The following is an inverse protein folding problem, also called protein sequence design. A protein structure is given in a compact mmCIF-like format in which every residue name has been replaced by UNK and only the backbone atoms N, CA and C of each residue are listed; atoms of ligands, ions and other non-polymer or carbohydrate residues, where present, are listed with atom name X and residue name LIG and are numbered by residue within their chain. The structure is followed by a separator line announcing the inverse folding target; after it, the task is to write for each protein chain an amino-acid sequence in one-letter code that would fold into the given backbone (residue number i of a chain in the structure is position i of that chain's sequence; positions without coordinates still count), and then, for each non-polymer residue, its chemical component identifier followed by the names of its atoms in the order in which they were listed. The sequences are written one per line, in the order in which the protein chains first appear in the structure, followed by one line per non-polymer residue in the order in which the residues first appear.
data_IF_597857481032
#
_entry.id   IF_597857481032
#
_cell.length_a   1.000
_cell.length_b   1.000
_cell.length_c   1.000
_cell.angle_alpha   90.00
_cell.angle_beta   90.00
_cell.angle_gamma   90.00
#
_symmetry.space_group_name_H-M   'P 1'
#
loop_
_entity.id
_entity.type
_entity.pdbx_description
1 polymer ?
#
# COMPACT_ATOMS: atom_id res chain seq x y z
N UNK A 1 0.44 11.57 -10.91
CA UNK A 1 0.22 10.00 -10.53
C UNK A 1 0.15 10.05 -9.37
N UNK A 2 -0.44 9.31 -8.24
CA UNK A 2 -0.81 9.31 -7.33
C UNK A 2 0.33 8.86 -6.09
N UNK A 3 1.23 9.76 -5.96
CA UNK A 3 2.18 9.67 -4.40
C UNK A 3 1.60 9.96 -3.55
N UNK A 4 0.41 8.86 -2.83
CA UNK A 4 -0.07 8.73 -1.80
C UNK A 4 0.99 8.83 -0.67
N UNK A 5 0.36 9.69 0.68
CA UNK A 5 1.33 10.00 1.22
C UNK A 5 1.13 9.46 2.28
N UNK A 6 2.13 9.47 3.42
CA UNK A 6 2.09 8.49 4.84
C UNK A 6 0.43 9.48 5.69
N UNK A 7 0.53 10.55 5.54
CA UNK A 7 -0.50 11.76 6.15
C UNK A 7 -1.86 11.04 5.51
N UNK A 8 -1.94 10.58 4.30
CA UNK A 8 -3.65 10.46 3.52
C UNK A 8 -4.05 9.10 3.96
N UNK A 9 -2.74 8.20 4.06
CA UNK A 9 -2.94 6.40 4.42
C UNK A 9 -3.19 6.49 5.94
N UNK A 10 -2.46 7.22 6.79
CA UNK A 10 -3.31 7.69 8.15
C UNK A 10 -4.84 7.89 7.97
N UNK A 11 -5.35 8.88 7.53
CA UNK A 11 -6.46 9.49 7.54
C UNK A 11 -7.89 8.38 6.75
N UNK A 12 -7.64 7.24 6.39
CA UNK A 12 -8.11 6.15 5.78
C UNK A 12 -8.70 4.96 6.74
N UNK A 13 -9.40 4.38 7.00
CA UNK A 13 -10.11 3.77 7.53
C UNK A 13 -9.65 2.19 7.49
N UNK A 14 -9.00 1.26 8.09
CA UNK A 14 -9.23 -0.02 8.10
C UNK A 14 -9.79 -0.91 6.20
N UNK A 15 -10.72 -0.75 6.53
CA UNK A 15 -11.20 -1.37 5.07
C UNK A 15 -10.92 -0.30 3.73
N UNK A 16 -11.21 0.96 4.04
CA UNK A 16 -10.58 1.67 2.88
C UNK A 16 -9.02 1.50 2.64
N UNK A 17 -7.87 1.58 3.31
CA UNK A 17 -7.11 0.34 3.47
C UNK A 17 -6.39 -0.69 2.31
N UNK A 18 -7.83 -1.74 3.29
CA UNK A 18 -7.65 -2.72 2.48
C UNK A 18 -8.29 -2.49 0.77
N UNK A 19 -9.03 -2.10 0.48
CA UNK A 19 -9.25 -1.61 -1.09
C UNK A 19 -8.64 -1.11 -1.45
N UNK A 20 -7.68 -0.16 -0.97
CA UNK A 20 -6.27 0.60 -1.84
C UNK A 20 -5.76 -0.12 -1.92
N UNK A 21 -5.19 -1.47 -1.32
CA UNK A 21 -4.27 -2.06 -1.04
C UNK A 21 -4.27 -3.21 -2.08
N UNK A 22 -5.87 -3.73 -2.60
CA UNK A 22 -6.50 -4.24 -3.85
C UNK A 22 -6.26 -3.76 -4.96
N UNK A 23 -6.40 -2.55 -4.82
CA UNK A 23 -6.21 -1.50 -6.42
C UNK A 23 -5.03 -1.45 -7.11
N UNK A 24 -4.47 -1.18 -5.99
CA UNK A 24 -2.67 -0.93 -6.47
C UNK A 24 -2.09 -2.98 -6.55
N UNK A 25 -2.48 -3.44 -5.72
CA UNK A 25 -1.89 -4.94 -6.76
C UNK A 25 -2.68 -5.06 -7.63
N UNK A 26 -3.89 -4.84 -8.30
CA UNK A 26 -4.17 -5.31 -9.15
C UNK A 26 -3.68 -4.33 -10.06
N UNK A 27 -3.28 -2.92 -10.55
CA UNK A 27 -2.66 -1.80 -10.86
C UNK A 27 -1.36 -2.78 -11.12
N UNK A 28 -0.49 -3.22 -10.33
CA UNK A 28 0.89 -3.88 -10.03
C UNK A 28 1.24 -5.23 -11.08
N UNK A 29 0.03 -5.98 -10.91
CA UNK A 29 -0.15 -7.13 -11.69
C UNK A 29 -0.04 -6.60 -13.60
N UNK A 30 -1.46 -5.61 -13.65
CA UNK A 30 -1.32 -5.52 -15.33
C UNK A 30 -0.10 -4.75 -15.68
N UNK A 31 0.64 -3.52 -14.66
CA UNK A 31 2.14 -3.15 -15.29
C UNK A 31 2.89 -3.92 -15.48
N UNK A 32 3.07 -5.11 -14.59
CA UNK A 32 4.13 -5.97 -15.17
C UNK A 32 3.44 -6.73 -16.34
N UNK A 33 2.96 -7.45 -16.23
CA UNK A 33 2.06 -7.92 -17.27
C UNK A 33 2.34 -7.45 -18.76
N UNK A 34 2.17 -6.13 -18.49
CA UNK A 34 2.61 -5.06 -19.98
C UNK A 34 4.32 -4.92 -20.17
N UNK A 35 4.61 -4.51 -19.30
CA UNK A 35 6.12 -3.96 -19.11
C UNK A 35 7.15 -5.12 -18.32
N UNK A 36 7.52 -6.06 -19.35
CA UNK A 36 8.09 -7.24 -18.95
C UNK A 36 10.10 -6.31 -18.27
N UNK A 37 9.95 -5.17 -18.60
CA UNK A 37 11.20 -4.59 -17.68
C UNK A 37 10.45 -3.25 -16.54
N UNK A 38 10.78 -3.49 -15.12
CA UNK A 38 10.99 -2.03 -14.16
C UNK A 38 10.56 -0.86 -14.75
N UNK A 39 9.44 -0.17 -14.75
CA UNK A 39 9.11 0.93 -15.01
C UNK A 39 9.04 1.51 -14.01
N UNK A 40 9.53 3.39 -14.33
CA UNK A 40 9.08 4.14 -12.90
C UNK A 40 8.22 4.09 -12.33
N UNK A 41 7.02 3.62 -12.98
CA UNK A 41 5.53 3.95 -12.15
C UNK A 41 5.15 2.29 -11.50
N UNK A 42 5.82 1.07 -11.91
CA UNK A 42 5.68 0.15 -10.72
C UNK A 42 6.87 -0.15 -9.40
N UNK A 43 7.92 1.07 -9.79
CA UNK A 43 8.66 1.84 -8.13
C UNK A 43 8.12 2.42 -7.80
N UNK A 44 7.07 3.47 -8.02
CA UNK A 44 5.71 4.05 -7.52
C UNK A 44 4.95 3.39 -6.63
N UNK A 45 4.33 2.57 -7.23
CA UNK A 45 3.26 1.30 -7.03
C UNK A 45 3.66 0.32 -5.84
N UNK A 46 4.75 -0.18 -5.94
CA UNK A 46 5.79 -1.11 -5.41
C UNK A 46 6.03 0.08 -3.65
N UNK A 47 6.03 1.07 -3.88
CA UNK A 47 6.51 2.10 -2.87
C UNK A 47 5.75 2.23 -2.22
N UNK A 48 4.16 2.66 -2.98
CA UNK A 48 3.22 3.19 -2.11
C UNK A 48 2.37 1.69 -1.60
N UNK A 49 2.34 0.94 -2.42
CA UNK A 49 2.10 -0.32 -1.09
C UNK A 49 2.63 -0.97 -0.34
N UNK A 50 4.46 -0.53 -0.51
CA UNK A 50 4.84 -0.85 1.12
C UNK A 50 4.31 -0.29 2.65
N UNK A 51 4.55 1.35 1.72
CA UNK A 51 4.06 2.32 3.02
C UNK A 51 2.56 1.46 3.45
N UNK A 52 1.77 1.56 3.05
CA UNK A 52 0.48 1.15 3.40
C UNK A 52 0.70 -0.12 4.35
N UNK A 53 1.36 -1.41 3.56
CA UNK A 53 1.44 -2.73 4.48
C UNK A 53 2.41 -2.05 6.01
N UNK A 54 3.05 -1.27 5.59
CA UNK A 54 3.90 -1.43 7.11
C UNK A 54 3.14 -0.06 7.74
N UNK A 55 2.21 0.53 7.34
CA UNK A 55 0.92 1.44 8.15
C UNK A 55 -0.27 -0.44 8.63
N UNK A 56 -0.46 -0.76 7.85
CA UNK A 56 -1.25 -1.80 8.37
C UNK A 56 -0.51 -2.80 9.14
N UNK A 57 1.00 -3.04 9.46
CA UNK A 57 1.64 -3.99 10.12
C UNK A 57 1.57 -3.00 11.79
N UNK A 58 2.13 -1.62 11.67
CA UNK A 58 1.69 -0.42 12.58
C UNK A 58 0.87 -1.25 13.60
N UNK A 59 -0.34 -0.91 13.09
CA UNK A 59 -1.80 -0.95 13.71
C UNK A 59 -2.08 -2.16 14.13
N UNK A 60 -1.61 -3.56 13.74
CA UNK A 60 -1.62 -4.26 14.13
C UNK A 60 -0.96 -4.87 15.12
N UNK A 61 0.50 -4.32 15.41
CA UNK A 61 1.93 -4.25 16.52
C UNK A 61 1.27 -3.32 17.64
N UNK A 62 0.35 -2.35 17.41
CA UNK A 62 -0.17 -1.49 18.50
C UNK A 62 -1.22 -2.30 19.31
N UNK A 63 -1.90 -3.19 18.45
CA UNK A 63 -3.14 -3.69 19.04
C UNK A 63 -2.40 -5.25 19.68
N UNK A 64 -1.39 -5.76 19.48
CA UNK A 64 -0.96 -7.11 20.13
C UNK A 64 0.06 -5.93 21.29
N UNK A 65 0.56 -4.99 21.79
CA UNK A 65 1.12 -4.52 22.75
C UNK A 65 -0.11 -3.89 23.74
N UNK A 66 -1.11 -3.69 23.10
CA UNK A 66 -1.84 -3.01 24.24
C UNK A 66 -2.98 -4.07 25.07
N UNK A 67 -2.43 -5.36 24.84
CA UNK A 67 -3.11 -6.55 25.53
C UNK A 67 -1.96 -7.27 26.48
N UNK A 68 -0.84 -6.67 27.08
CA UNK A 68 -0.12 -6.90 28.14
C UNK A 68 0.13 -6.12 29.37
#
# INVERSE_FOLDING_TARGET
MALIRKRDLQKMNAKERESKMLELKLELIKSGVTANKTNAQTKELKRAFARLLTLNRIDRGEAQNKKK
#
